data_IF_034318600842
#
_entry.id   IF_034318600842
#
_cell.length_a   1.000
_cell.length_b   1.000
_cell.length_c   1.000
_cell.angle_alpha   90.00
_cell.angle_beta   90.00
_cell.angle_gamma   90.00
#
_symmetry.space_group_name_H-M   'P 1'
#
loop_
_entity.id
_entity.type
_entity.pdbx_description
1 polymer ?
#
# COMPACT_ATOMS: atom_id res chain seq x y z
N UNK A 1 -32.24 -40.17 19.57
CA UNK A 1 -30.81 -40.90 19.19
C UNK A 1 -31.46 -42.09 19.77
N UNK A 2 -32.24 -42.81 20.85
CA UNK A 2 -32.29 -43.92 21.41
C UNK A 2 -33.11 -44.63 20.64
N UNK A 3 -34.06 -44.46 19.97
CA UNK A 3 -34.69 -45.11 18.77
C UNK A 3 -33.83 -45.54 18.00
N UNK A 4 -32.86 -45.18 17.61
CA UNK A 4 -31.83 -45.97 17.02
C UNK A 4 -30.95 -46.64 17.38
N UNK A 5 -30.85 -46.76 18.45
CA UNK A 5 -29.88 -47.81 19.43
C UNK A 5 -31.15 -48.77 19.89
N UNK A 6 -32.22 -48.65 20.17
CA UNK A 6 -33.11 -49.74 20.74
C UNK A 6 -33.22 -50.53 19.19
N UNK A 7 -33.50 -49.97 18.17
CA UNK A 7 -33.22 -50.39 16.89
C UNK A 7 -32.14 -51.58 16.60
N UNK A 8 -30.82 -50.74 16.74
CA UNK A 8 -29.41 -51.59 16.43
C UNK A 8 -29.62 -52.84 17.37
N UNK A 9 -29.70 -52.95 18.69
CA UNK A 9 -29.60 -53.52 19.95
C UNK A 9 -30.69 -54.89 19.41
N UNK A 10 -31.92 -54.07 19.04
CA UNK A 10 -32.68 -55.49 18.15
C UNK A 10 -32.46 -56.26 17.18
N UNK A 11 -31.71 -55.63 16.27
CA UNK A 11 -31.02 -56.66 15.17
C UNK A 11 -29.86 -57.22 15.35
N UNK A 12 -28.92 -56.51 16.53
CA UNK A 12 -27.29 -57.04 16.14
C UNK A 12 -27.13 -57.08 17.49
N UNK A 13 -28.25 -57.30 18.74
CA UNK A 13 -28.09 -58.11 19.95
C UNK A 13 -26.99 -56.52 20.65
N UNK A 14 -27.31 -56.92 22.02
CA UNK A 14 -26.66 -56.26 23.09
C UNK A 14 -25.33 -56.09 23.07
N UNK A 15 -24.68 -56.60 22.32
CA UNK A 15 -23.04 -56.72 22.02
C UNK A 15 -22.72 -55.92 20.92
N UNK A 16 -23.62 -55.16 20.34
CA UNK A 16 -23.28 -54.37 19.25
C UNK A 16 -22.23 -52.85 18.99
N UNK A 17 -22.76 -52.46 20.74
CA UNK A 17 -21.55 -51.36 20.83
C UNK A 17 -20.24 -51.65 20.93
N UNK A 18 -20.11 -52.85 21.20
CA UNK A 18 -19.25 -53.40 21.86
C UNK A 18 -18.09 -53.65 20.35
N UNK A 19 -18.83 -54.50 19.32
CA UNK A 19 -18.16 -55.14 18.30
C UNK A 19 -18.01 -53.76 17.37
N UNK A 20 -18.99 -53.41 17.66
CA UNK A 20 -18.66 -51.17 16.62
C UNK A 20 -17.36 -50.58 17.11
N UNK A 21 -17.49 -50.62 18.50
CA UNK A 21 -15.82 -49.62 19.26
C UNK A 21 -14.46 -50.54 18.99
N UNK A 22 -15.10 -51.77 18.67
CA UNK A 22 -13.36 -52.24 18.19
C UNK A 22 -13.15 -51.92 16.49
N UNK A 23 -14.35 -52.15 15.87
CA UNK A 23 -14.34 -51.66 14.78
C UNK A 23 -13.64 -50.40 14.28
N UNK A 24 -13.70 -49.24 15.38
CA UNK A 24 -13.77 -47.87 15.25
C UNK A 24 -12.25 -47.76 15.33
N UNK A 25 -11.79 -48.68 16.35
CA UNK A 25 -10.59 -48.66 16.73
C UNK A 25 -9.61 -49.32 15.42
N UNK A 26 -10.07 -50.24 14.73
CA UNK A 26 -9.08 -50.53 13.36
C UNK A 26 -9.34 -49.59 13.01
N UNK A 27 -10.76 -49.11 12.28
CA UNK A 27 -10.49 -47.48 11.23
C UNK A 27 -9.69 -46.47 11.69
N UNK A 28 -9.62 -46.39 13.09
CA UNK A 28 -8.92 -45.28 13.56
C UNK A 28 -7.17 -45.11 12.93
N UNK A 29 -7.16 -46.50 13.59
CA UNK A 29 -5.75 -47.39 13.39
C UNK A 29 -4.78 -47.31 12.15
N UNK A 30 -6.01 -47.65 11.23
CA UNK A 30 -5.53 -47.31 9.66
C UNK A 30 -5.49 -46.30 9.40
N UNK A 31 -6.48 -45.41 9.61
CA UNK A 31 -6.66 -44.14 8.98
C UNK A 31 -5.16 -43.08 9.50
N UNK A 32 -5.02 -43.10 10.67
CA UNK A 32 -4.01 -42.29 11.93
C UNK A 32 -2.50 -42.05 10.95
N UNK A 33 -2.50 -43.05 10.41
CA UNK A 33 -0.67 -43.10 9.63
C UNK A 33 -0.67 -41.90 8.46
N UNK A 34 -1.62 -42.46 7.63
CA UNK A 34 -2.51 -41.29 6.31
C UNK A 34 -2.59 -40.03 6.73
N UNK A 35 -3.33 -40.08 7.87
CA UNK A 35 -3.07 -38.41 8.00
C UNK A 35 -2.37 -38.04 8.64
N UNK A 36 -1.37 -38.86 9.94
CA UNK A 36 -0.12 -37.95 10.11
C UNK A 36 0.34 -37.46 9.09
N UNK A 37 0.47 -38.58 8.22
CA UNK A 37 1.82 -38.28 6.82
C UNK A 37 1.33 -36.96 5.83
N UNK A 38 0.09 -36.68 5.98
CA UNK A 38 -0.86 -35.76 4.94
C UNK A 38 -0.60 -34.00 6.11
N UNK A 39 -0.78 -34.43 7.64
CA UNK A 39 -0.46 -33.25 8.72
C UNK A 39 1.26 -32.57 8.37
N UNK A 40 2.37 -34.08 8.64
CA UNK A 40 3.51 -33.81 8.25
C UNK A 40 4.01 -33.23 6.95
N UNK A 41 3.37 -33.57 5.94
CA UNK A 41 3.64 -32.72 4.77
C UNK A 41 2.87 -31.42 4.90
N UNK A 42 1.42 -30.75 5.02
CA UNK A 42 1.38 -29.53 5.21
C UNK A 42 2.31 -28.33 6.07
N UNK A 43 2.61 -29.08 7.16
CA UNK A 43 3.18 -28.59 8.10
C UNK A 43 4.94 -27.94 7.58
N UNK A 44 5.66 -29.23 6.90
CA UNK A 44 7.01 -29.24 6.00
C UNK A 44 6.37 -27.82 4.88
N UNK A 45 5.53 -28.23 4.01
CA UNK A 45 5.56 -27.04 3.12
C UNK A 45 5.22 -25.44 3.49
N UNK A 46 4.18 -25.29 5.02
CA UNK A 46 4.01 -24.23 5.45
C UNK A 46 5.34 -23.63 5.90
N UNK A 47 5.98 -24.44 6.46
CA UNK A 47 7.32 -24.39 7.39
C UNK A 47 8.29 -23.92 6.10
N UNK A 48 8.29 -24.41 5.01
CA UNK A 48 9.59 -24.14 3.62
C UNK A 48 8.77 -22.40 3.49
N UNK A 49 7.39 -22.74 3.05
CA UNK A 49 7.23 -20.98 3.09
C UNK A 49 7.44 -19.94 3.44
N UNK A 50 7.47 -20.20 4.85
CA UNK A 50 7.70 -19.45 5.87
C UNK A 50 8.98 -19.14 6.02
N UNK A 51 10.38 -20.11 5.47
CA UNK A 51 10.99 -19.64 5.22
C UNK A 51 11.51 -19.21 4.09
N UNK A 52 11.46 -19.09 3.17
CA UNK A 52 10.99 -18.67 1.99
C UNK A 52 10.76 -17.18 2.57
N UNK A 53 9.38 -16.64 2.88
CA UNK A 53 9.62 -15.25 2.92
C UNK A 53 10.04 -14.67 4.09
N UNK A 54 10.62 -15.29 4.90
CA UNK A 54 11.58 -14.59 5.69
C UNK A 54 12.59 -14.11 5.20
N UNK A 55 12.94 -15.13 4.18
CA UNK A 55 14.54 -14.67 3.13
C UNK A 55 13.98 -13.75 2.40
N UNK A 56 12.92 -13.57 1.73
CA UNK A 56 13.00 -12.39 1.36
C UNK A 56 12.73 -11.25 2.09
N UNK A 57 11.68 -11.03 3.07
CA UNK A 57 11.67 -9.81 4.19
C UNK A 57 13.02 -9.64 4.53
N UNK A 58 13.86 -10.31 4.83
CA UNK A 58 15.23 -9.80 5.27
C UNK A 58 16.24 -9.40 4.56
N UNK A 59 16.14 -10.38 2.74
CA UNK A 59 16.79 -9.68 1.57
C UNK A 59 16.16 -8.46 1.43
N UNK A 60 14.65 -7.96 1.37
CA UNK A 60 14.47 -6.69 1.47
C UNK A 60 14.90 -5.68 2.44
N UNK A 61 14.84 -5.80 3.38
CA UNK A 61 14.95 -4.88 4.84
C UNK A 61 16.71 -4.58 4.65
N UNK A 62 17.50 -5.73 4.22
CA UNK A 62 18.98 -5.58 3.88
C UNK A 62 19.20 -4.57 2.67
N UNK A 63 18.68 -4.51 1.74
CA UNK A 63 18.09 -3.92 0.43
C UNK A 63 17.96 -2.23 1.00
N UNK A 64 16.86 -2.37 1.96
CA UNK A 64 16.32 -1.08 2.19
C UNK A 64 17.77 -0.44 2.73
N UNK A 65 18.01 -1.00 3.89
CA UNK A 65 19.13 -0.54 4.60
C UNK A 65 20.09 0.10 3.84
N UNK A 66 20.55 -0.27 2.73
CA UNK A 66 21.97 0.10 1.88
C UNK A 66 21.16 1.06 1.06
N UNK A 67 19.54 1.14 0.59
CA UNK A 67 19.51 2.22 -0.12
C UNK A 67 19.44 3.67 0.84
N UNK A 68 19.14 3.66 1.87
CA UNK A 68 18.99 4.13 2.95
C UNK A 68 20.72 5.10 3.39
N UNK A 69 21.39 4.11 3.58
CA UNK A 69 22.83 4.54 3.93
C UNK A 69 23.36 4.93 2.47
N UNK A 70 22.99 4.33 1.51
CA UNK A 70 23.75 5.14 -0.18
C UNK A 70 22.85 6.52 0.00
N UNK A 71 21.61 6.78 0.61
CA UNK A 71 20.90 7.73 0.22
C UNK A 71 21.41 9.02 0.97
N UNK A 72 21.84 8.40 2.02
CA UNK A 72 22.32 9.71 3.26
C UNK A 72 23.67 10.06 3.34
N UNK A 73 24.53 9.08 3.06
CA UNK A 73 25.66 9.51 1.85
C UNK A 73 25.97 10.08 1.14
N UNK A 74 24.60 10.17 -0.02
CA UNK A 74 24.92 11.06 -0.97
C UNK A 74 24.43 12.69 -0.94
N UNK A 75 23.29 12.62 0.47
CA UNK A 75 22.84 13.69 1.23
C UNK A 75 23.88 14.39 1.80
N UNK A 76 25.01 13.33 2.43
CA UNK A 76 25.86 14.26 3.54
C UNK A 76 26.98 15.23 2.17
N UNK A 77 27.25 14.39 0.98
CA UNK A 77 28.07 14.63 0.24
C UNK A 77 27.88 16.11 -0.64
N UNK A 78 26.82 15.88 -1.05
CA UNK A 78 26.11 17.31 -1.56
C UNK A 78 25.99 18.09 -0.73
N UNK A 79 25.53 18.12 0.91
CA UNK A 79 25.60 19.35 2.15
C UNK A 79 26.98 19.68 2.04
N UNK A 80 28.18 19.11 2.19
CA UNK A 80 29.15 19.24 2.28
C UNK A 80 29.93 20.30 1.26
N UNK A 81 29.57 19.61 -0.22
CA UNK A 81 30.19 20.47 -1.38
C UNK A 81 29.12 21.87 -1.29
N UNK A 82 27.62 22.01 -0.87
CA UNK A 82 27.18 23.07 -1.17
C UNK A 82 27.88 24.33 0.06
N UNK A 83 28.02 23.64 1.12
CA UNK A 83 28.71 24.02 2.13
C UNK A 83 30.21 24.86 1.71
N UNK A 84 31.03 23.94 1.35
CA UNK A 84 32.52 24.00 0.69
C UNK A 84 32.42 25.20 -0.29
N UNK A 85 31.58 25.34 -1.36
CA UNK A 85 30.91 26.14 -2.70
C UNK A 85 30.76 27.29 -1.65
N UNK A 86 29.69 27.48 -0.59
CA UNK A 86 29.21 28.44 -0.06
C UNK A 86 30.14 29.04 0.66
N UNK A 87 31.26 28.65 1.14
CA UNK A 87 32.32 29.36 1.97
C UNK A 87 33.48 29.84 1.13
N UNK A 88 33.74 29.10 -0.03
CA UNK A 88 34.66 29.63 -0.96
C UNK A 88 33.86 31.14 -1.82
N UNK A 89 32.94 30.82 -2.05
CA UNK A 89 31.85 31.99 -2.38
C UNK A 89 31.59 33.41 -1.29
N UNK A 90 31.52 32.97 -0.43
CA UNK A 90 31.58 33.96 0.96
C UNK A 90 33.48 34.39 0.97
N UNK A 91 33.89 33.96 0.97
CA UNK A 91 35.51 34.12 0.69
C UNK A 91 36.17 34.68 0.05
N UNK A 92 35.32 34.96 -1.38
CA UNK A 92 35.70 35.29 -2.56
C UNK A 92 35.42 36.73 -2.50
N UNK A 93 33.71 36.80 -2.03
CA UNK A 93 32.84 38.12 -1.53
C UNK A 93 33.60 38.87 -0.50
N UNK A 94 33.81 37.93 0.64
CA UNK A 94 34.65 38.76 1.57
C UNK A 94 36.28 39.69 0.60
N UNK A 95 36.95 39.07 -0.24
CA UNK A 95 37.54 39.60 -0.76
C UNK A 95 37.84 40.82 -1.45
N UNK A 96 36.94 40.76 -2.45
CA UNK A 96 36.13 41.07 -3.46
C UNK A 96 35.51 42.45 -2.68
N UNK A 97 35.09 42.32 -1.54
CA UNK A 97 34.60 43.70 -0.76
C UNK A 97 35.74 44.70 -0.16
N UNK A 98 36.72 43.87 0.35
CA UNK A 98 37.78 44.39 0.89
C UNK A 98 38.93 44.90 -0.24
N UNK A 99 39.02 44.79 -1.65
CA UNK A 99 39.14 44.87 -2.11
C UNK A 99 38.52 46.56 -2.89
N UNK A 100 37.06 46.61 -3.21
CA UNK A 100 36.05 47.53 -3.34
C UNK A 100 36.45 48.53 -2.44
N UNK A 101 36.28 48.37 -1.11
CA UNK A 101 36.56 49.28 -0.42
C UNK A 101 38.04 49.72 -0.02
N UNK A 102 39.22 49.19 -0.47
CA UNK A 102 40.02 49.81 -0.97
C UNK A 102 39.92 50.93 -2.07
N UNK A 103 39.55 50.55 -3.10
CA UNK A 103 39.03 51.60 -4.28
C UNK A 103 38.39 52.20 -3.66
N UNK A 104 37.22 52.08 -2.92
CA UNK A 104 35.95 53.19 -2.57
C UNK A 104 36.75 54.21 -1.27
N UNK A 105 37.61 53.87 -0.64
CA UNK A 105 38.03 54.86 -0.12
C UNK A 105 38.80 56.28 -1.02
N UNK A 106 38.76 56.21 -2.27
CA UNK A 106 39.31 57.43 -3.17
C UNK A 106 38.24 57.98 -3.84
N UNK A 107 36.88 57.23 -3.84
CA UNK A 107 35.92 58.02 -4.48
C UNK A 107 34.52 57.75 -3.16
N UNK A 108 34.83 58.96 -2.57
CA UNK A 108 33.31 59.14 -1.78
C UNK A 108 31.81 59.49 -2.21
N UNK A 109 30.80 59.16 -2.35
CA UNK A 109 29.46 60.13 -1.95
C UNK A 109 28.61 59.69 -2.56
N UNK A 110 27.52 59.57 -1.88
CA UNK A 110 25.73 59.61 -2.28
C UNK A 110 24.91 58.38 -2.78
N UNK A 111 24.03 58.43 -2.35
CA UNK A 111 23.14 59.10 -1.13
C UNK A 111 21.81 58.43 -1.17
N UNK A 112 21.05 58.03 0.09
CA UNK A 112 19.28 57.77 0.08
C UNK A 112 18.95 56.49 -0.54
N UNK A 113 18.21 55.64 0.07
CA UNK A 113 16.69 56.10 0.92
C UNK A 113 16.25 55.22 2.11
N UNK A 114 15.85 55.54 2.65
CA UNK A 114 14.85 54.70 3.82
C UNK A 114 14.07 54.54 3.33
N UNK A 115 13.31 53.62 3.79
CA UNK A 115 11.78 53.33 4.50
C UNK A 115 11.41 52.23 5.25
N UNK A 116 11.59 51.55 6.15
CA UNK A 116 10.49 50.79 7.02
C UNK A 116 9.12 50.14 7.12
N UNK A 117 9.05 49.17 7.44
CA UNK A 117 7.53 49.26 7.81
C UNK A 117 6.46 47.63 7.32
N UNK A 118 6.77 46.53 8.44
CA UNK A 118 5.29 46.26 8.87
C UNK A 118 4.57 44.89 8.06
N UNK A 119 4.34 43.91 8.52
CA UNK A 119 3.42 42.63 8.14
C UNK A 119 2.65 42.64 8.94
N UNK A 120 1.07 42.43 8.83
CA UNK A 120 0.78 41.10 7.86
C UNK A 120 -0.66 41.37 7.42
N UNK A 121 -1.81 40.51 6.49
CA UNK A 121 -3.13 40.20 6.76
C UNK A 121 -3.87 39.83 5.93
N UNK A 122 -4.43 38.50 5.98
CA UNK A 122 -6.15 37.92 5.47
C UNK A 122 -6.38 37.73 3.99
N UNK A 123 -6.61 36.29 3.42
CA UNK A 123 -7.62 35.62 3.31
C UNK A 123 -8.55 36.09 1.90
N UNK A 124 -9.30 35.99 1.32
CA UNK A 124 -10.45 35.63 0.82
C UNK A 124 -10.21 34.31 -0.39
N UNK A 125 -11.48 33.15 -0.33
CA UNK A 125 -12.03 32.43 -0.81
C UNK A 125 -12.66 33.08 -2.13
N UNK A 126 -13.26 31.58 -2.75
CA UNK A 126 -14.72 31.61 -3.35
C UNK A 126 -14.43 29.90 -3.71
N UNK A 127 -15.65 29.71 -2.67
CA UNK A 127 -17.28 29.24 -3.14
C UNK A 127 -17.54 27.87 -4.07
N UNK A 128 -17.98 27.19 -3.74
CA UNK A 128 -18.11 26.24 -4.01
C UNK A 128 -19.67 26.24 -4.53
N UNK A 129 -19.55 25.41 -6.03
CA UNK A 129 -20.91 24.68 -6.86
C UNK A 129 -20.93 23.29 -6.77
N UNK A 130 -22.62 23.03 -6.22
CA UNK A 130 -22.87 21.95 -6.22
C UNK A 130 -24.19 21.71 -7.72
N UNK A 131 -23.98 20.25 -8.31
CA UNK A 131 -25.24 20.15 -9.09
C UNK A 131 -24.45 18.77 -9.42
N UNK A 132 -25.44 17.39 -9.21
CA UNK A 132 -25.33 16.35 -10.20
C UNK A 132 -25.88 16.20 -11.30
N UNK A 133 -25.32 15.76 -12.07
CA UNK A 133 -25.39 14.39 -12.83
C UNK A 133 -24.59 14.10 -14.16
N UNK A 134 -24.22 13.08 -13.73
CA UNK A 134 -23.88 12.52 -14.71
C UNK A 134 -23.66 12.20 -16.29
N UNK A 135 -22.19 12.09 -16.70
CA UNK A 135 -21.67 11.17 -18.09
C UNK A 135 -20.75 11.73 -18.75
N UNK A 136 -19.24 11.37 -18.96
CA UNK A 136 -18.08 11.98 -19.37
C UNK A 136 -16.92 13.09 -18.78
N UNK A 137 -16.57 12.69 -17.02
CA UNK A 137 -15.73 12.61 -16.93
C UNK A 137 -14.18 13.28 -17.04
N UNK A 138 -14.03 14.54 -17.74
CA UNK A 138 -12.82 15.27 -18.05
C UNK A 138 -12.92 16.25 -16.29
N UNK A 139 -12.63 15.24 -15.51
CA UNK A 139 -12.59 15.91 -14.10
C UNK A 139 -11.04 15.77 -14.09
N UNK A 140 -10.54 16.90 -12.78
CA UNK A 140 -9.25 17.35 -12.60
C UNK A 140 -8.44 15.91 -11.77
N UNK A 141 -7.43 15.19 -12.59
CA UNK A 141 -7.40 13.92 -12.17
C UNK A 141 -6.70 14.51 -10.74
N UNK A 142 -6.96 14.10 -9.59
CA UNK A 142 -6.36 14.39 -8.28
C UNK A 142 -5.33 13.45 -7.74
N UNK A 143 -3.84 14.24 -7.75
CA UNK A 143 -2.73 13.36 -7.90
C UNK A 143 -1.95 13.73 -6.28
N UNK A 144 -1.31 12.39 -5.79
CA UNK A 144 -0.88 12.74 -4.59
C UNK A 144 0.31 11.71 -4.09
N UNK A 145 1.73 12.19 -3.73
CA UNK A 145 2.67 12.19 -3.93
C UNK A 145 2.54 10.90 -2.10
N UNK A 146 2.99 9.55 -2.71
CA UNK A 146 3.35 8.29 -1.49
C UNK A 146 4.65 7.99 -1.85
N UNK A 147 5.49 8.14 -0.88
CA UNK A 147 7.20 7.66 -1.02
C UNK A 147 7.86 7.99 -2.40
N UNK A 148 7.37 9.20 -2.58
CA UNK A 148 7.54 9.76 -3.52
C UNK A 148 7.06 9.31 -4.80
N UNK A 149 6.51 8.53 -4.81
CA UNK A 149 5.36 8.02 -6.09
C UNK A 149 4.07 8.89 -6.31
N UNK A 150 3.85 8.97 -7.56
CA UNK A 150 2.60 10.01 -7.62
C UNK A 150 1.38 9.02 -7.97
N UNK A 151 0.14 8.64 -7.31
CA UNK A 151 -0.92 8.27 -6.93
C UNK A 151 -2.42 9.07 -7.57
N UNK A 152 -3.02 8.15 -8.36
CA UNK A 152 -4.13 9.18 -8.39
C UNK A 152 -5.18 8.81 -7.34
N UNK A 153 -6.07 9.55 -6.51
CA UNK A 153 -6.79 9.68 -5.41
C UNK A 153 -8.12 9.53 -5.98
N UNK A 154 -8.08 10.07 -7.30
CA UNK A 154 -9.35 10.64 -7.38
C UNK A 154 -10.89 9.85 -7.52
N UNK A 155 -10.46 8.16 -7.78
CA UNK A 155 -11.74 7.24 -7.84
C UNK A 155 -11.50 6.76 -6.15
N UNK A 156 -10.66 7.32 -5.10
CA UNK A 156 -11.02 7.29 -4.28
C UNK A 156 -12.03 7.87 -3.15
N UNK A 157 -12.39 9.13 -3.66
CA UNK A 157 -13.69 9.72 -2.74
C UNK A 157 -12.92 10.62 -1.75
N UNK A 158 -11.39 10.27 -1.41
CA UNK A 158 -10.74 11.22 -0.17
C UNK A 158 -10.47 12.37 -0.63
N UNK A 159 -10.68 13.42 0.28
CA UNK A 159 -10.72 14.53 0.19
C UNK A 159 -9.11 15.10 0.04
N UNK A 160 -8.86 15.55 -0.93
CA UNK A 160 -7.00 16.05 -1.25
C UNK A 160 -6.44 17.15 -0.60
N UNK A 161 -7.56 18.02 0.02
CA UNK A 161 -7.05 19.16 1.33
C UNK A 161 -6.56 17.96 2.64
N UNK A 162 -7.72 16.79 2.69
CA UNK A 162 -6.95 15.95 3.60
C UNK A 162 -6.05 15.55 3.72
N UNK A 163 -5.99 14.98 2.72
CA UNK A 163 -4.63 13.87 2.29
C UNK A 163 -3.04 15.22 2.43
N UNK A 164 -3.63 16.32 2.19
CA UNK A 164 -2.12 17.40 2.13
C UNK A 164 -2.03 17.91 3.64
N UNK A 165 -2.99 18.18 4.36
CA UNK A 165 -3.09 18.43 5.63
C UNK A 165 -2.39 17.23 6.88
N UNK A 166 -2.78 15.82 6.10
CA UNK A 166 -2.19 14.53 7.00
C UNK A 166 -0.24 14.52 7.01
N UNK A 167 0.18 14.36 8.30
CA UNK A 167 2.09 13.30 7.39
C UNK A 167 1.99 12.54 6.46
N UNK A 168 2.32 12.18 5.90
CA UNK A 168 2.90 11.49 4.88
C UNK A 168 2.77 9.97 4.91
N UNK A 169 2.74 9.25 6.72
CA UNK A 169 3.00 8.25 6.81
C UNK A 169 1.35 7.68 7.29
N UNK A 170 0.57 9.27 7.02
CA UNK A 170 -1.05 8.99 7.31
C UNK A 170 -1.63 9.07 6.15
N UNK A 171 -1.15 10.34 5.47
CA UNK A 171 -1.73 9.66 3.85
C UNK A 171 -1.20 8.28 3.49
N UNK A 172 -0.61 8.08 3.55
CA UNK A 172 -0.49 5.97 3.06
C UNK A 172 -1.37 5.13 3.79
N UNK A 173 -1.71 5.68 5.20
CA UNK A 173 -2.41 4.45 5.94
C UNK A 173 -3.50 4.78 5.73
N UNK A 174 -4.38 5.64 5.28
CA UNK A 174 -5.76 5.83 4.62
C UNK A 174 -5.87 5.80 3.27
N UNK A 175 -4.75 5.90 2.44
CA UNK A 175 -5.29 5.44 1.07
C UNK A 175 -5.18 3.94 1.18
N UNK A 176 -4.31 3.51 1.81
CA UNK A 176 -3.81 1.37 2.16
C UNK A 176 -5.13 1.32 2.52
N UNK A 177 -6.08 1.39 3.55
CA UNK A 177 -6.83 1.22 4.43
C UNK A 177 -8.16 1.28 2.82
N UNK A 178 -8.62 2.73 2.38
CA UNK A 178 -9.34 2.41 1.67
C UNK A 178 -9.42 1.76 0.41
N UNK A 179 -8.33 1.28 -0.18
CA UNK A 179 -7.40 0.25 -1.55
C UNK A 179 -8.19 -1.15 -0.95
N UNK A 180 -7.39 -1.38 0.15
CA UNK A 180 -7.85 -2.57 0.93
C UNK A 180 -9.16 -2.79 0.77
N UNK A 181 -10.09 -2.25 1.64
CA UNK A 181 -11.66 -2.03 1.73
C UNK A 181 -12.43 -2.30 0.44
N UNK A 182 -11.72 -1.15 -0.72
CA UNK A 182 -12.54 -1.31 -1.91
C UNK A 182 -12.17 -3.01 -3.02
N UNK A 183 -10.74 -3.24 -2.58
CA UNK A 183 -11.18 -4.49 -2.83
C UNK A 183 -11.26 -5.57 -2.22
N UNK A 184 -11.74 -5.82 -1.01
CA UNK A 184 -12.29 -6.50 -0.37
C UNK A 184 -13.81 -6.58 -1.09
N UNK A 185 -14.23 -5.33 -0.68
CA UNK A 185 -16.36 -5.13 -1.30
C UNK A 185 -15.72 -5.80 -2.85
N UNK A 186 -15.25 -5.48 -3.65
CA UNK A 186 -15.23 -5.96 -4.90
C UNK A 186 -15.05 -7.59 -4.83
N UNK A 187 -14.09 -8.29 -3.82
CA UNK A 187 -14.07 -9.25 -4.03
C UNK A 187 -15.00 -10.43 -3.36
N UNK A 188 -16.01 -9.39 -2.33
CA UNK A 188 -17.48 -10.23 -2.18
C UNK A 188 -18.19 -10.11 -2.93
N UNK A 189 -18.65 -8.72 -3.37
CA UNK A 189 -19.30 -8.84 -4.74
C UNK A 189 -19.28 -9.86 -6.05
N UNK A 190 -17.93 -10.08 -6.20
CA UNK A 190 -16.91 -11.74 -6.88
C UNK A 190 -17.43 -12.77 -6.60
N UNK A 191 -17.98 -12.56 -5.08
CA UNK A 191 -18.03 -14.31 -4.08
C UNK A 191 -19.78 -14.15 -4.36
N UNK A 192 -20.22 -12.87 -4.35
CA UNK A 192 -21.54 -12.78 -4.99
C UNK A 192 -22.62 -13.50 -6.12
N UNK A 193 -21.45 -13.77 -6.81
CA UNK A 193 -22.32 -14.56 -8.31
C UNK A 193 -22.93 -13.87 -9.24
N UNK A 194 -22.87 -11.77 -8.93
CA UNK A 194 -23.37 -11.50 -10.20
C UNK A 194 -22.15 -11.10 -11.34
N UNK A 195 -21.15 -11.04 -10.45
CA UNK A 195 -20.08 -10.75 -11.48
C UNK A 195 -20.10 -12.39 -12.45
N UNK A 196 -19.99 -13.27 -12.04
CA UNK A 196 -20.31 -14.58 -12.82
C UNK A 196 -21.70 -14.68 -13.96
N UNK A 197 -22.29 -13.58 -13.66
CA UNK A 197 -23.74 -13.73 -14.34
C UNK A 197 -23.60 -12.56 -15.66
N UNK A 198 -22.84 -11.41 -15.46
CA UNK A 198 -22.15 -10.26 -16.00
C UNK A 198 -21.90 -10.99 -17.34
N UNK A 199 -20.90 -11.48 -16.68
CA UNK A 199 -19.46 -12.29 -17.53
C UNK A 199 -20.03 -13.06 -18.63
N UNK A 200 -21.07 -14.03 -18.88
CA UNK A 200 -21.61 -15.33 -18.80
C UNK A 200 -22.60 -14.61 -20.04
N UNK A 201 -23.25 -13.38 -19.53
CA UNK A 201 -23.79 -12.38 -20.67
C UNK A 201 -23.44 -12.04 -21.81
N UNK A 202 -21.67 -11.39 -21.20
CA UNK A 202 -21.19 -10.73 -22.20
C UNK A 202 -20.32 -11.70 -23.53
N UNK A 203 -20.17 -13.05 -22.80
CA UNK A 203 -19.93 -14.31 -23.25
C UNK A 203 -20.54 -14.51 -24.51
N UNK A 204 -22.02 -14.44 -24.11
CA UNK A 204 -23.14 -14.83 -24.84
C UNK A 204 -23.65 -14.07 -26.01
N UNK A 205 -23.14 -12.29 -26.04
CA UNK A 205 -23.38 -11.35 -26.65
C UNK A 205 -22.17 -11.44 -27.79
N UNK A 206 -21.03 -12.17 -27.62
CA UNK A 206 -19.87 -12.13 -28.51
C UNK A 206 -19.99 -12.93 -29.83
N UNK A 207 -19.65 -12.72 -30.28
CA UNK A 207 -20.04 -13.03 -31.95
C UNK A 207 -19.37 -14.54 -31.74
N UNK A 208 -20.23 -15.75 -32.60
CA UNK A 208 -19.82 -17.07 -32.65
C UNK A 208 -17.67 -16.87 -33.18
N UNK A 209 -17.70 -16.31 -34.00
CA UNK A 209 -15.60 -16.74 -34.13
C UNK A 209 -15.16 -16.10 -33.38
N UNK A 210 -15.00 -15.85 -32.11
CA UNK A 210 -14.19 -15.31 -31.42
C UNK A 210 -14.65 -16.94 -30.13
N UNK A 211 -15.98 -17.25 -30.16
CA UNK A 211 -16.23 -18.19 -29.64
C UNK A 211 -15.27 -19.36 -29.32
N UNK A 212 -14.93 -19.92 -30.51
CA UNK A 212 -14.30 -20.78 -30.84
C UNK A 212 -12.64 -20.95 -30.70
N UNK A 213 -11.77 -19.54 -30.62
CA UNK A 213 -10.58 -19.53 -30.02
C UNK A 213 -10.19 -19.53 -28.67
N UNK A 214 -10.97 -19.64 -27.60
CA UNK A 214 -11.14 -19.64 -26.68
C UNK A 214 -11.34 -20.99 -25.62
N UNK A 215 -11.90 -21.84 -26.60
CA UNK A 215 -12.44 -23.26 -26.35
C UNK A 215 -10.70 -24.30 -25.79
#
# INVERSE_FOLDING_TARGET
MDRYQDEARMIFGPSNVTESAKLQNIIVAKLTPAAMELERKLKAEEAEQQKREEEIRKKREEEQRRAREAKEAEEKAAREKQEAEAREAAERAASEAAAASQVAAAEGQRDTTAMEGVEPTEQSRPERSSAATQTTSNEPRVMTTIRGEEVDVTELGIDPDYLAALPEEFREEVIAQTISTRRSQAREEATTGESTEVFQEFLDALPEELRMEIA
#
